data_IF_120245868843
#
_entry.id   IF_120245868843
#
_cell.length_a   1.000
_cell.length_b   1.000
_cell.length_c   1.000
_cell.angle_alpha   90.00
_cell.angle_beta   90.00
_cell.angle_gamma   90.00
#
_symmetry.space_group_name_H-M   'P 1'
#
loop_
_entity.id
_entity.type
_entity.pdbx_description
1 polymer ?
#
# COMPACT_ATOMS: atom_id res chain seq x y z
N UNK A 1 10.30 12.70 -23.07
CA UNK A 1 11.18 14.19 -23.15
C UNK A 1 11.07 15.09 -22.06
N UNK A 2 9.58 15.23 -21.34
CA UNK A 2 8.83 16.05 -20.53
C UNK A 2 8.79 15.65 -19.16
N UNK A 3 8.84 14.03 -18.73
CA UNK A 3 9.18 13.43 -17.52
C UNK A 3 10.33 13.63 -16.83
N UNK A 4 11.72 13.98 -18.04
CA UNK A 4 13.11 13.94 -17.21
C UNK A 4 13.61 15.29 -17.03
N UNK A 5 12.31 16.90 -17.50
CA UNK A 5 13.06 17.64 -16.45
C UNK A 5 12.56 18.11 -15.14
N UNK A 6 12.01 17.34 -15.02
CA UNK A 6 10.94 17.71 -13.74
C UNK A 6 11.63 17.32 -12.56
N UNK A 7 12.79 16.21 -12.65
CA UNK A 7 13.68 15.81 -11.90
C UNK A 7 14.49 16.62 -11.68
N UNK A 8 15.37 17.25 -12.25
CA UNK A 8 15.81 18.94 -11.75
C UNK A 8 15.17 19.73 -10.39
N UNK A 9 14.15 19.93 -10.49
CA UNK A 9 13.35 21.08 -9.91
C UNK A 9 12.87 20.12 -8.33
N UNK A 10 13.94 19.44 -8.18
CA UNK A 10 14.04 18.86 -6.34
C UNK A 10 12.24 19.01 -5.78
N UNK A 11 11.26 18.37 -6.49
CA UNK A 11 10.32 18.17 -5.45
C UNK A 11 9.62 16.48 -6.56
N UNK A 12 9.46 15.75 -5.49
CA UNK A 12 8.28 14.56 -5.28
C UNK A 12 7.13 14.73 -6.62
N UNK A 13 7.43 13.88 -7.35
CA UNK A 13 6.08 13.81 -8.46
C UNK A 13 5.11 13.35 -7.56
N UNK A 14 4.06 14.88 -7.65
CA UNK A 14 2.87 14.77 -6.58
C UNK A 14 1.95 14.21 -7.05
N UNK A 15 1.88 13.87 -8.38
CA UNK A 15 0.58 13.15 -8.84
C UNK A 15 1.01 11.61 -9.38
N UNK A 16 2.39 10.87 -9.00
CA UNK A 16 2.89 9.55 -8.69
C UNK A 16 2.68 9.79 -7.07
N UNK A 17 2.95 10.37 -5.72
CA UNK A 17 2.92 10.45 -4.66
C UNK A 17 1.51 9.99 -4.14
N UNK A 18 0.61 10.77 -5.23
CA UNK A 18 -0.98 10.76 -4.95
C UNK A 18 -1.20 9.22 -5.44
N UNK A 19 -0.88 8.67 -6.26
CA UNK A 19 -1.26 7.66 -6.70
C UNK A 19 -0.39 6.38 -6.05
N UNK A 20 0.69 6.43 -5.74
CA UNK A 20 1.34 5.83 -4.48
C UNK A 20 0.35 5.60 -3.10
N UNK A 21 -0.19 6.76 -2.62
CA UNK A 21 -0.92 6.90 -1.71
C UNK A 21 -2.61 6.22 -1.75
N UNK A 22 -2.90 6.51 -3.18
CA UNK A 22 -4.29 5.24 -3.33
C UNK A 22 -4.37 4.26 -4.13
N UNK A 23 -3.25 3.63 -4.10
CA UNK A 23 -2.59 2.34 -4.50
C UNK A 23 -2.32 1.69 -2.96
N UNK A 24 -1.91 2.39 -1.73
CA UNK A 24 -1.41 1.86 -0.58
C UNK A 24 -3.58 1.65 -0.16
N UNK A 25 -4.12 2.62 -0.19
CA UNK A 25 -5.24 3.14 0.46
C UNK A 25 -5.93 1.15 -0.06
N UNK A 26 -6.18 0.85 -1.42
CA UNK A 26 -6.68 0.18 -2.11
C UNK A 26 -5.90 -1.56 -1.47
N UNK A 27 -4.90 -1.41 -1.36
CA UNK A 27 -4.32 -2.62 -0.74
C UNK A 27 -4.39 -2.73 0.38
N UNK A 28 -4.79 -1.92 1.59
CA UNK A 28 -5.37 -2.13 2.87
C UNK A 28 -6.84 -2.59 2.71
N UNK A 29 -7.52 -1.64 2.02
CA UNK A 29 -9.32 -2.11 1.84
C UNK A 29 -9.15 -3.75 1.68
N UNK A 30 -8.57 -4.34 0.81
CA UNK A 30 -8.26 -5.47 0.67
C UNK A 30 -7.87 -6.50 1.30
N UNK A 31 -7.27 -6.10 2.11
CA UNK A 31 -6.43 -6.58 2.79
C UNK A 31 -7.17 -7.05 4.50
N UNK A 32 -8.04 -5.65 4.91
CA UNK A 32 -9.22 -5.90 5.82
C UNK A 32 -10.46 -6.37 5.15
N UNK A 33 -10.63 -6.15 4.24
CA UNK A 33 -12.14 -7.11 3.76
C UNK A 33 -11.78 -8.75 4.05
N UNK A 34 -10.67 -9.05 3.59
CA UNK A 34 -10.23 -10.05 3.68
C UNK A 34 -10.21 -11.02 5.11
N UNK A 35 -9.56 -9.95 6.33
CA UNK A 35 -9.62 -10.19 7.41
C UNK A 35 -10.79 -10.12 8.32
N UNK A 36 -12.09 -9.44 7.88
CA UNK A 36 -12.95 -9.28 7.90
C UNK A 36 -14.11 -10.65 7.63
N UNK A 37 -13.98 -11.28 6.41
CA UNK A 37 -14.41 -12.82 6.25
C UNK A 37 -13.80 -13.30 6.63
N UNK A 38 -12.24 -13.57 7.44
CA UNK A 38 -12.16 -14.35 8.17
C UNK A 38 -12.54 -14.10 9.66
N UNK A 39 -13.62 -13.51 10.09
CA UNK A 39 -14.04 -13.28 10.99
C UNK A 39 -13.16 -12.57 12.22
N UNK A 40 -11.81 -11.78 11.54
CA UNK A 40 -10.99 -11.08 12.64
C UNK A 40 -11.98 -10.08 13.32
N UNK A 41 -11.10 -9.34 14.20
CA UNK A 41 -11.14 -7.63 14.70
C UNK A 41 -9.89 -7.03 14.84
N UNK A 42 -8.75 -7.75 14.51
CA UNK A 42 -7.43 -7.02 14.67
C UNK A 42 -6.41 -7.74 13.58
N UNK A 43 -5.41 -7.13 13.02
CA UNK A 43 -4.54 -7.12 12.09
C UNK A 43 -3.32 -6.97 12.63
N UNK A 44 -2.09 -7.95 12.98
CA UNK A 44 -1.23 -7.75 13.71
C UNK A 44 -0.34 -7.86 13.36
N UNK A 45 1.30 -6.97 13.16
CA UNK A 45 2.19 -7.66 12.70
C UNK A 45 2.06 -6.73 11.16
N UNK A 46 1.43 -5.92 11.08
CA UNK A 46 1.10 -5.37 9.25
C UNK A 46 2.28 -4.57 8.88
N UNK A 47 2.62 -4.89 7.94
CA UNK A 47 3.46 -4.38 6.63
C UNK A 47 3.53 -4.15 5.41
N UNK A 48 4.28 -3.17 4.82
CA UNK A 48 3.95 -3.08 3.44
C UNK A 48 5.31 -3.54 2.88
N UNK A 49 4.98 -4.24 1.41
CA UNK A 49 6.30 -4.77 0.57
C UNK A 49 5.76 -4.11 -0.77
N UNK A 50 7.03 -3.61 -1.47
CA UNK A 50 7.30 -3.42 -2.58
C UNK A 50 8.17 -3.61 -3.84
N UNK A 51 7.75 -3.85 -4.43
CA UNK A 51 8.83 -4.20 -5.58
C UNK A 51 8.54 -3.46 -7.16
N UNK A 52 9.39 -3.46 -8.13
CA UNK A 52 9.09 -3.32 -9.38
C UNK A 52 8.65 -4.14 -10.27
N UNK A 53 7.73 -4.02 -10.34
CA UNK A 53 7.11 -5.29 -11.47
C UNK A 53 7.49 -5.32 -13.07
N UNK A 54 7.16 -4.29 -13.75
CA UNK A 54 8.18 -3.48 -14.51
C UNK A 54 9.28 -2.07 -14.70
N UNK A 55 9.18 -1.56 -15.65
CA UNK A 55 9.61 -0.06 -16.25
C UNK A 55 8.76 0.63 -16.02
N UNK A 56 9.26 1.44 -14.54
CA UNK A 56 7.83 2.68 -14.16
C UNK A 56 6.41 1.97 -13.64
N UNK A 57 6.66 0.66 -13.54
CA UNK A 57 5.37 0.15 -12.41
C UNK A 57 6.09 -0.38 -11.50
N UNK A 58 5.79 0.11 -10.31
CA UNK A 58 5.95 -1.02 -8.59
C UNK A 58 4.32 -1.61 -8.62
N UNK A 59 4.56 -2.89 -7.82
CA UNK A 59 3.11 -3.60 -6.87
C UNK A 59 3.89 -2.85 -5.37
N UNK A 60 2.30 -2.73 -4.59
CA UNK A 60 2.50 -2.55 -3.09
C UNK A 60 1.34 -3.82 -2.74
N UNK A 61 2.00 -4.43 -1.83
CA UNK A 61 1.32 -5.22 -0.99
C UNK A 61 1.18 -4.55 0.67
N UNK A 62 0.05 -5.27 0.69
CA UNK A 62 -0.06 -5.33 2.52
C UNK A 62 -0.35 -6.58 2.97
N UNK A 63 0.22 -6.35 3.79
CA UNK A 63 0.41 -8.24 4.71
C UNK A 63 -0.08 -7.63 5.85
N UNK A 64 -0.63 -8.94 7.01
CA UNK A 64 -0.65 -9.11 8.59
C UNK A 64 -0.80 -10.55 8.90
N UNK A 65 -1.30 -10.58 9.98
CA UNK A 65 -1.70 -11.27 10.84
C UNK A 65 -3.41 -11.14 11.55
N UNK A 66 -4.08 -12.24 10.61
CA UNK A 66 -5.68 -11.70 11.13
C UNK A 66 -5.96 -12.29 12.54
N UNK A 67 -6.51 -11.62 13.41
CA UNK A 67 -6.51 -12.22 14.68
C UNK A 67 -8.02 -11.57 15.30
N UNK A 68 -8.54 -12.52 16.65
CA UNK A 68 -9.22 -12.12 16.77
C UNK A 68 -9.28 -11.99 19.10
N UNK A 69 -9.32 -10.81 19.22
CA UNK A 69 -8.48 -10.37 20.70
C UNK A 69 -9.93 -10.79 21.25
N UNK A 70 -9.82 -11.02 22.58
CA UNK A 70 -10.55 -11.20 23.86
C UNK A 70 -10.31 -10.04 24.48
N UNK A 71 -11.49 -9.55 25.06
CA UNK A 71 -11.22 -8.61 26.23
C UNK A 71 -10.97 -9.70 27.52
N UNK A 72 -10.45 -9.08 28.68
CA UNK A 72 -10.42 -10.02 30.26
C UNK A 72 -11.54 -9.76 30.40
#
# INVERSE_FOLDING_TARGET
MMAQLKTIVGGEITEYTKLMGEAREQAIDRMLSEAQHLGANAILSMRFSTSMVMDGAAELLAYGTAVVLVDE
#
